data_IF_777378355127
#
_entry.id   IF_777378355127
#
_cell.length_a   1.000
_cell.length_b   1.000
_cell.length_c   1.000
_cell.angle_alpha   90.00
_cell.angle_beta   90.00
_cell.angle_gamma   90.00
#
_symmetry.space_group_name_H-M   'P 1'
#
loop_
_entity.id
_entity.type
_entity.pdbx_description
1 polymer ?
#
# COMPACT_ATOMS: atom_id res chain seq x y z
N UNK A 1 -10.28 2.73 8.59
CA UNK A 1 -9.47 3.92 7.44
C UNK A 1 -8.43 4.46 7.78
N UNK A 2 -7.61 4.42 7.06
CA UNK A 2 -6.47 4.83 7.24
C UNK A 2 -5.14 5.19 6.25
N UNK A 3 -4.65 6.18 6.35
CA UNK A 3 -3.45 6.24 4.99
C UNK A 3 -1.92 6.29 5.64
N UNK A 4 -1.64 5.28 4.88
CA UNK A 4 -0.04 5.10 4.70
C UNK A 4 0.34 6.32 3.74
N UNK A 5 1.62 6.20 4.27
CA UNK A 5 2.84 7.52 3.37
C UNK A 5 3.58 6.52 2.66
N UNK A 6 4.18 7.23 1.41
CA UNK A 6 5.77 6.92 1.13
C UNK A 6 6.09 7.83 -0.10
N UNK A 7 6.97 8.81 0.29
CA UNK A 7 7.48 10.22 0.00
C UNK A 7 6.19 10.68 -0.26
N UNK A 8 5.69 11.38 -1.17
CA UNK A 8 4.79 12.45 -1.62
C UNK A 8 3.54 11.66 -2.02
N UNK A 9 3.56 10.28 -1.97
CA UNK A 9 1.95 9.30 -2.04
C UNK A 9 1.75 9.01 -1.04
N UNK A 10 0.16 8.93 -1.17
CA UNK A 10 -0.92 8.83 0.20
C UNK A 10 -1.28 7.04 -0.35
N UNK A 11 -1.50 6.29 0.78
CA UNK A 11 -2.51 4.79 0.37
C UNK A 11 -3.68 4.96 1.65
N UNK A 12 -4.65 5.04 0.54
CA UNK A 12 -5.73 5.36 2.05
C UNK A 12 -6.13 3.05 1.81
N UNK A 13 -6.61 2.91 3.28
CA UNK A 13 -6.55 1.41 3.39
C UNK A 13 -7.89 1.32 4.28
N UNK A 14 -8.59 0.30 4.32
CA UNK A 14 -9.54 -0.02 5.81
C UNK A 14 -8.86 -0.92 6.65
N UNK A 15 -8.42 -0.54 7.47
CA UNK A 15 -7.23 -1.20 9.05
C UNK A 15 -8.60 -2.37 9.09
N UNK A 16 -9.59 -2.03 9.35
CA UNK A 16 -10.05 -3.20 9.92
C UNK A 16 -9.92 -4.53 8.69
N UNK A 17 -9.44 -4.64 7.71
CA UNK A 17 -9.58 -5.64 6.84
C UNK A 17 -7.85 -5.99 6.15
N UNK A 18 -6.73 -4.92 6.73
CA UNK A 18 -5.54 -5.02 6.37
C UNK A 18 -4.31 -3.96 6.86
N UNK A 19 -3.36 -4.66 8.09
CA UNK A 19 -2.42 -3.88 8.41
C UNK A 19 -1.53 -3.59 7.48
N UNK A 20 -0.97 -2.24 7.87
CA UNK A 20 -0.16 -1.75 6.85
C UNK A 20 1.22 -1.74 8.06
N UNK A 21 2.57 -2.24 7.60
CA UNK A 21 3.64 -1.66 8.12
C UNK A 21 4.77 -0.72 7.20
N UNK A 22 5.30 -0.18 8.20
CA UNK A 22 6.68 1.11 7.14
C UNK A 22 7.67 0.38 7.20
N UNK A 23 8.80 0.90 6.49
CA UNK A 23 9.97 0.49 6.44
C UNK A 23 10.85 1.92 7.78
N UNK A 24 11.89 1.67 7.62
CA UNK A 24 12.82 3.00 8.69
C UNK A 24 12.86 4.44 7.95
N UNK A 25 12.96 4.18 6.53
CA UNK A 25 13.26 4.76 5.63
C UNK A 25 12.60 5.83 5.11
N UNK A 26 11.47 5.30 4.73
CA UNK A 26 10.05 5.63 4.39
C UNK A 26 10.00 5.64 2.80
N UNK A 27 10.37 3.91 2.44
CA UNK A 27 10.87 3.64 1.09
C UNK A 27 9.90 2.46 0.65
N UNK A 28 9.37 2.10 1.86
CA UNK A 28 8.72 1.15 1.30
C UNK A 28 7.30 0.83 2.31
N UNK A 29 6.64 0.20 1.76
CA UNK A 29 5.44 -0.03 2.96
C UNK A 29 4.66 -1.53 2.21
N UNK A 30 4.46 -2.29 3.46
CA UNK A 30 3.98 -3.87 3.25
C UNK A 30 1.98 -3.36 3.77
N UNK A 31 0.79 -4.20 2.68
CA UNK A 31 -0.33 -4.48 3.49
C UNK A 31 -0.58 -6.00 3.69
N UNK A 32 -0.96 -6.24 4.80
CA UNK A 32 -1.15 -7.77 5.27
C UNK A 32 -2.69 -8.04 5.26
N UNK A 33 -2.65 -9.08 5.10
CA UNK A 33 -4.22 -9.13 5.38
C UNK A 33 -3.61 -10.88 6.67
N UNK A 34 -4.03 -11.07 7.78
CA UNK A 34 -3.62 -12.39 8.28
C UNK A 34 -2.10 -12.73 8.13
N UNK A 35 -1.91 -13.68 7.70
CA UNK A 35 -0.47 -14.46 7.18
C UNK A 35 0.09 -13.76 6.22
N UNK A 36 -0.59 -13.62 4.89
CA UNK A 36 -0.21 -13.16 3.65
C UNK A 36 0.14 -11.58 3.73
N UNK A 37 1.30 -11.26 2.99
CA UNK A 37 1.25 -9.97 2.10
C UNK A 37 0.57 -9.81 1.03
N UNK A 38 -0.16 -9.05 1.05
CA UNK A 38 -1.45 -8.70 0.00
C UNK A 38 -0.84 -7.62 -0.96
N UNK A 39 0.25 -6.44 -0.59
CA UNK A 39 0.75 -5.28 -1.56
C UNK A 39 2.40 -5.14 -1.02
N UNK A 40 2.70 -5.06 -1.85
CA UNK A 40 4.24 -4.12 -1.27
C UNK A 40 3.95 -3.14 -2.19
N UNK A 41 4.56 -1.88 -1.68
CA UNK A 41 4.74 -0.50 -2.27
C UNK A 41 5.93 -0.06 -2.04
N UNK A 42 6.89 0.33 -3.00
CA UNK A 42 8.37 0.72 -2.96
C UNK A 42 8.55 1.81 -3.71
N UNK A 43 9.38 2.77 -3.61
CA UNK A 43 10.34 3.81 -4.31
C UNK A 43 11.51 3.31 -5.36
N UNK A 44 11.47 2.53 -6.49
CA UNK A 44 12.81 1.84 -7.05
C UNK A 44 12.73 2.54 -8.16
N UNK A 45 14.19 3.43 -8.28
CA UNK A 45 14.93 4.54 -9.25
C UNK A 45 13.94 5.75 -9.41
N UNK A 46 13.30 6.30 -8.33
CA UNK A 46 12.72 7.46 -8.20
C UNK A 46 11.32 7.48 -8.63
N UNK A 47 10.60 5.73 -8.97
CA UNK A 47 9.14 5.41 -9.73
C UNK A 47 8.92 5.39 -8.49
N UNK A 48 7.16 5.01 -8.31
CA UNK A 48 6.67 4.56 -7.63
C UNK A 48 5.79 2.95 -8.34
N UNK A 49 6.48 2.18 -7.42
CA UNK A 49 6.14 0.86 -7.75
C UNK A 49 5.54 -0.23 -6.95
N UNK A 50 4.94 -0.93 -7.64
CA UNK A 50 3.67 -1.97 -6.94
C UNK A 50 3.36 -3.36 -7.07
N UNK A 51 3.51 -4.19 -6.37
CA UNK A 51 3.78 -5.95 -6.04
C UNK A 51 2.63 -6.30 -5.75
N UNK A 52 1.89 -6.39 -6.69
CA UNK A 52 0.46 -6.63 -5.58
C UNK A 52 0.24 -8.38 -5.69
N UNK A 53 -0.46 -9.19 -4.69
CA UNK A 53 -1.09 -10.42 -4.93
C UNK A 53 -2.52 -10.16 -5.55
N UNK A 54 -2.81 -11.23 -6.07
CA UNK A 54 -4.45 -11.45 -6.54
C UNK A 54 -4.74 -10.77 -5.85
N UNK A 55 -4.98 -10.69 -4.98
CA UNK A 55 -6.44 -10.21 -3.54
C UNK A 55 -6.09 -9.18 -3.08
N UNK A 56 -5.74 -7.92 -4.04
CA UNK A 56 -5.67 -6.26 -3.60
C UNK A 56 -6.11 -5.95 -4.64
N UNK A 57 -6.79 -4.56 -4.59
CA UNK A 57 -6.86 -3.43 -5.80
C UNK A 57 -6.36 -2.32 -5.17
N UNK A 58 -5.77 -2.22 -6.38
CA UNK A 58 -5.34 -0.69 -6.61
C UNK A 58 -5.69 0.71 -7.23
N UNK A 59 -6.46 1.12 -6.92
CA UNK A 59 -7.25 2.44 -7.23
C UNK A 59 -6.72 3.87 -7.41
N UNK A 60 -6.32 4.53 -8.44
CA UNK A 60 -5.59 5.62 -8.55
C UNK A 60 -7.12 6.50 -8.50
N UNK A 61 -6.64 7.54 -7.24
CA UNK A 61 -7.55 8.16 -7.07
C UNK A 61 -7.44 9.92 -7.67
N UNK A 62 -6.20 9.91 -7.58
CA UNK A 62 -5.41 11.29 -8.01
C UNK A 62 -4.03 11.25 -8.49
N UNK A 63 -3.17 11.81 -9.21
CA UNK A 63 -1.63 12.20 -9.14
C UNK A 63 -0.85 11.18 -7.67
N UNK A 64 -1.16 11.51 -7.13
CA UNK A 64 -0.30 11.12 -5.41
C UNK A 64 -1.59 10.45 -4.33
N UNK A 65 -2.27 9.62 -4.93
CA UNK A 65 -3.53 9.07 -3.75
C UNK A 65 -3.96 7.66 -4.26
N UNK A 66 -4.08 6.93 -3.72
CA UNK A 66 -4.01 5.54 -4.21
C UNK A 66 -5.17 5.06 -2.90
N UNK A 67 -6.14 4.35 -3.64
CA UNK A 67 -6.99 3.30 -2.43
C UNK A 67 -6.50 1.63 -2.86
N UNK A 68 -6.68 1.45 -1.55
CA UNK A 68 -6.42 -0.05 -1.22
C UNK A 68 -7.33 -0.64 -0.74
N UNK A 69 -7.82 -2.08 -1.24
CA UNK A 69 -8.92 -2.77 -1.25
C UNK A 69 -8.45 -4.20 -1.12
N UNK A 70 -8.81 -4.66 0.34
CA UNK A 70 -8.48 -6.44 -0.01
C UNK A 70 -9.70 -7.35 -0.24
N UNK A 71 -9.75 -8.04 -0.79
CA UNK A 71 -11.00 -9.25 -1.24
C UNK A 71 -11.58 -10.05 -0.62
N UNK A 72 -10.31 -9.80 0.86
CA UNK A 72 -10.71 -10.89 1.99
C UNK A 72 -11.01 -9.68 3.72
#
# INVERSE_FOLDING_TARGET
MKVAKINKYQFKYDDGNMFCFEDSDNNKIAFINGSEIQLVIDINNNRLTFHPSQSVNIYELDEYTYKIESFF
#
